data_IF_802745949034
#
_entry.id   IF_802745949034
#
_cell.length_a   1.000
_cell.length_b   1.000
_cell.length_c   1.000
_cell.angle_alpha   90.00
_cell.angle_beta   90.00
_cell.angle_gamma   90.00
#
_symmetry.space_group_name_H-M   'P 1'
#
loop_
_entity.id
_entity.type
_entity.pdbx_description
1 polymer ?
#
# COMPACT_ATOMS: atom_id res chain seq x y z
N UNK A 1 14.32 26.90 8.83
CA UNK A 1 14.28 25.49 8.21
C UNK A 1 13.59 25.06 7.14
N UNK A 2 13.49 24.53 6.30
CA UNK A 2 12.36 24.00 5.51
C UNK A 2 13.05 22.13 5.69
N UNK A 3 12.39 21.58 6.77
CA UNK A 3 12.71 20.14 7.25
C UNK A 3 12.51 19.18 6.53
N UNK A 4 13.24 18.94 5.12
CA UNK A 4 12.96 17.99 4.27
C UNK A 4 12.81 16.02 4.71
N UNK A 5 11.55 15.91 5.49
CA UNK A 5 11.96 14.59 5.86
C UNK A 5 11.50 13.90 5.06
N UNK A 6 11.23 13.97 3.50
CA UNK A 6 11.56 12.73 2.41
C UNK A 6 12.59 11.67 2.63
N UNK A 7 13.58 12.54 2.81
CA UNK A 7 15.19 11.71 2.98
C UNK A 7 14.83 10.86 4.39
N UNK A 8 13.94 10.91 5.29
CA UNK A 8 13.74 10.10 6.44
C UNK A 8 12.87 9.26 6.52
N UNK A 9 12.17 9.64 5.45
CA UNK A 9 10.66 8.57 4.87
C UNK A 9 11.22 7.40 4.33
N UNK A 10 11.99 7.98 2.91
CA UNK A 10 12.74 6.83 2.17
C UNK A 10 13.91 6.12 3.19
N UNK A 11 14.47 6.76 4.03
CA UNK A 11 15.23 5.80 4.44
C UNK A 11 14.44 4.51 5.37
N UNK A 12 13.33 4.88 5.91
CA UNK A 12 12.60 4.28 6.83
C UNK A 12 11.75 2.85 6.28
N UNK A 13 12.21 3.09 4.64
CA UNK A 13 11.62 1.83 4.02
C UNK A 13 12.70 0.97 4.14
N UNK A 14 13.34 -0.33 4.60
CA UNK A 14 14.10 -1.33 4.94
C UNK A 14 13.88 -2.88 4.05
N UNK A 15 14.83 -3.61 4.15
CA UNK A 15 14.00 -5.15 4.05
C UNK A 15 13.34 -6.14 4.47
N UNK A 16 12.92 -5.41 5.45
CA UNK A 16 11.88 -6.17 6.25
C UNK A 16 10.51 -4.90 6.08
N UNK A 17 10.22 -3.97 5.37
CA UNK A 17 9.11 -3.40 4.90
C UNK A 17 8.49 -3.81 3.58
N UNK A 18 7.14 -4.69 4.47
CA UNK A 18 5.82 -4.53 3.05
C UNK A 18 5.41 -3.77 2.80
N UNK A 19 5.15 -3.19 1.88
CA UNK A 19 4.36 -2.29 0.94
C UNK A 19 3.15 -2.87 0.78
N UNK A 20 2.14 -2.12 0.84
CA UNK A 20 0.72 -2.51 0.12
C UNK A 20 0.65 -1.77 0.00
N UNK A 21 -0.18 -1.19 -1.44
CA UNK A 21 -1.17 -0.52 -2.00
C UNK A 21 -2.30 -1.38 -2.38
N UNK A 22 -3.55 -0.28 -1.74
CA UNK A 22 -4.43 -0.41 -1.88
C UNK A 22 -5.54 0.10 -2.64
N UNK A 23 -6.12 0.00 -3.61
CA UNK A 23 -7.22 0.59 -4.15
C UNK A 23 -8.54 0.24 -3.61
N UNK A 24 -9.14 1.41 -3.63
CA UNK A 24 -10.39 0.99 -3.29
C UNK A 24 -11.69 1.98 -4.11
N UNK A 25 -12.21 0.67 -4.61
CA UNK A 25 -13.37 0.66 -5.46
C UNK A 25 -14.46 0.67 -4.51
N UNK A 26 -15.82 1.64 -4.96
CA UNK A 26 -17.32 1.40 -4.81
C UNK A 26 -17.49 0.27 -4.32
N UNK A 27 -17.35 -1.10 -4.70
CA UNK A 27 -18.15 -2.38 -4.28
C UNK A 27 -16.56 -3.09 -4.15
N UNK A 28 -15.74 -3.44 -4.62
CA UNK A 28 -14.16 -4.02 -5.19
C UNK A 28 -13.16 -3.44 -4.95
N UNK A 29 -12.08 -4.14 -3.71
CA UNK A 29 -10.97 -3.56 -3.99
C UNK A 29 -9.82 -4.16 -3.86
N UNK A 30 -8.53 -4.00 -4.45
CA UNK A 30 -7.49 -4.64 -4.50
C UNK A 30 -6.13 -4.08 -3.63
N UNK A 31 -5.66 -5.51 -3.47
CA UNK A 31 -4.61 -5.32 -2.42
C UNK A 31 -3.54 -5.96 -3.10
N UNK A 32 -2.46 -5.18 -3.19
CA UNK A 32 -0.95 -5.75 -3.61
C UNK A 32 -0.04 -5.60 -2.78
N UNK A 33 0.69 -6.36 -2.69
CA UNK A 33 1.98 -6.30 -2.13
C UNK A 33 3.27 -6.23 -2.26
N UNK A 34 4.33 -5.39 -2.17
CA UNK A 34 5.40 -4.97 -2.46
C UNK A 34 6.36 -5.16 -1.74
N UNK A 35 7.76 -5.45 -2.56
CA UNK A 35 8.80 -5.41 -1.39
C UNK A 35 9.57 -3.98 -1.47
N UNK A 36 10.51 -3.74 -0.81
CA UNK A 36 11.18 -2.36 -0.58
C UNK A 36 11.59 -1.90 -1.47
N UNK A 37 11.99 -3.10 -2.73
CA UNK A 37 12.42 -2.85 -4.15
C UNK A 37 11.50 -2.45 -5.32
N UNK A 38 10.43 -2.63 -4.61
CA UNK A 38 9.31 -2.48 -5.39
C UNK A 38 9.06 -3.68 -6.44
N UNK A 39 9.36 -5.19 -6.03
CA UNK A 39 9.19 -6.08 -6.86
C UNK A 39 7.93 -6.75 -5.71
N UNK A 40 6.80 -7.35 -6.77
CA UNK A 40 5.48 -7.42 -6.56
C UNK A 40 5.48 -9.05 -6.14
N UNK A 41 5.23 -9.45 -4.62
CA UNK A 41 5.25 -10.89 -4.44
C UNK A 41 4.08 -11.66 -5.22
N UNK A 42 2.87 -10.83 -5.14
CA UNK A 42 1.72 -11.73 -6.29
C UNK A 42 1.52 -11.19 -7.55
N UNK A 43 1.25 -12.73 -8.10
CA UNK A 43 0.96 -12.06 -9.32
C UNK A 43 -0.24 -11.65 -10.20
N UNK A 44 -1.39 -11.95 -8.93
CA UNK A 44 -2.23 -11.21 -9.23
C UNK A 44 -2.84 -10.82 -8.16
N UNK A 45 -3.77 -9.13 -8.25
CA UNK A 45 -3.97 -8.24 -7.14
C UNK A 45 -4.98 -9.52 -6.15
N UNK A 46 -4.80 -9.35 -5.00
CA UNK A 46 -5.99 -9.53 -3.91
C UNK A 46 -7.21 -9.02 -3.93
N UNK A 47 -8.13 -9.59 -3.96
CA UNK A 47 -9.63 -8.82 -4.26
C UNK A 47 -10.36 -9.00 -3.22
N UNK A 48 -11.05 -8.39 -2.77
CA UNK A 48 -11.72 -8.03 -1.54
C UNK A 48 -13.06 -7.17 -1.80
N UNK A 49 -14.39 -7.44 -1.14
CA UNK A 49 -15.68 -7.16 -1.23
C UNK A 49 -15.34 -5.51 -0.31
N UNK A 50 -16.07 -4.53 -0.47
CA UNK A 50 -16.57 -2.98 0.14
C UNK A 50 -17.51 -3.79 1.26
N UNK A 51 -17.23 -4.31 2.68
CA UNK A 51 -18.45 -4.42 3.63
C UNK A 51 -18.39 -3.36 4.59
N UNK A 52 -17.87 -2.28 3.93
CA UNK A 52 -18.39 -0.92 4.91
C UNK A 52 -19.78 -0.48 4.40
N UNK A 53 -20.88 -0.61 5.30
CA UNK A 53 -21.72 0.31 4.76
C UNK A 53 -21.36 1.49 5.13
N UNK A 54 -21.39 2.66 3.66
CA UNK A 54 -20.80 4.30 3.44
C UNK A 54 -21.65 5.01 4.78
N UNK A 55 -20.83 6.14 4.21
CA UNK A 55 -20.90 6.93 5.49
C UNK A 55 -21.88 6.99 6.72
N UNK A 56 -22.16 7.23 7.77
CA UNK A 56 -22.82 7.24 8.72
C UNK A 56 -22.48 8.59 9.15
#
# INVERSE_FOLDING_TARGET
MNCNTQNAKIASITEKTLIVGIDVGSETHYARAFDWRNYEYTKKPLEFSNTEAGFQ
#
